data_IF_209761948243
#
_entry.id   IF_209761948243
#
_cell.length_a   1.000
_cell.length_b   1.000
_cell.length_c   1.000
_cell.angle_alpha   90.00
_cell.angle_beta   90.00
_cell.angle_gamma   90.00
#
_symmetry.space_group_name_H-M   'P 1'
#
loop_
_entity.id
_entity.type
_entity.pdbx_description
1 polymer ?
#
# COMPACT_ATOMS: atom_id res chain seq x y z
N UNK A 1 13.68 -14.87 -7.10
CA UNK A 1 13.53 -13.94 -8.04
C UNK A 1 13.23 -12.78 -6.98
N UNK A 2 13.79 -11.53 -6.87
CA UNK A 2 13.07 -10.63 -5.91
C UNK A 2 12.44 -9.32 -6.42
N UNK A 3 10.85 -9.32 -6.32
CA UNK A 3 10.43 -7.71 -7.44
C UNK A 3 10.13 -6.77 -5.65
N UNK A 4 10.34 -5.60 -6.54
CA UNK A 4 10.16 -4.44 -6.40
C UNK A 4 8.33 -3.81 -6.37
N UNK A 5 7.89 -3.51 -5.67
CA UNK A 5 6.40 -2.64 -6.43
C UNK A 5 6.21 -1.76 -5.20
N UNK A 6 6.12 -0.24 -6.09
CA UNK A 6 6.31 0.97 -5.32
C UNK A 6 4.43 1.22 -5.37
N UNK A 7 3.86 1.73 -4.52
CA UNK A 7 3.25 2.40 -4.62
C UNK A 7 3.28 4.20 -5.09
N UNK A 8 3.06 3.93 -6.23
CA UNK A 8 3.07 5.52 -7.04
C UNK A 8 2.88 6.54 -6.19
N UNK A 9 1.76 6.36 -5.90
CA UNK A 9 0.32 7.34 -5.21
C UNK A 9 1.12 8.05 -4.04
N UNK A 10 1.32 6.89 -2.92
CA UNK A 10 1.61 7.28 -1.69
C UNK A 10 3.38 8.00 -1.85
N UNK A 11 3.85 7.53 -2.60
CA UNK A 11 5.76 7.70 -3.13
C UNK A 11 5.72 9.10 -3.46
N UNK A 12 4.96 9.63 -4.45
CA UNK A 12 4.79 11.06 -5.23
C UNK A 12 4.23 12.20 -4.05
N UNK A 13 3.23 11.79 -3.62
CA UNK A 13 2.78 12.51 -2.14
C UNK A 13 3.81 12.84 -1.12
N UNK A 14 4.39 11.95 -0.67
CA UNK A 14 5.53 11.91 0.12
C UNK A 14 6.68 12.79 -0.36
N UNK A 15 6.85 12.74 -1.47
CA UNK A 15 7.99 13.22 -2.37
C UNK A 15 7.51 15.35 -2.49
N UNK A 16 6.27 14.97 -2.76
CA UNK A 16 5.93 16.45 -3.16
C UNK A 16 6.12 17.22 -1.81
N UNK A 17 5.70 16.90 -0.47
CA UNK A 17 5.53 17.26 0.69
C UNK A 17 6.63 17.30 1.47
N UNK A 18 7.51 16.36 0.95
CA UNK A 18 9.07 16.22 1.66
C UNK A 18 10.14 16.76 0.91
N UNK A 19 10.14 17.67 -0.44
CA UNK A 19 10.87 18.03 -0.93
C UNK A 19 10.85 19.79 -1.33
N UNK A 20 11.80 20.59 -1.03
CA UNK A 20 11.36 22.21 -1.53
C UNK A 20 10.63 21.87 -2.51
N UNK A 21 10.05 22.94 -3.19
CA UNK A 21 9.82 23.67 -4.22
C UNK A 21 10.66 23.37 -5.40
N UNK A 22 11.02 22.42 -6.05
CA UNK A 22 11.78 22.65 -7.56
C UNK A 22 10.79 23.09 -8.81
N UNK A 23 11.55 23.39 -9.26
CA UNK A 23 11.10 23.76 -11.39
C UNK A 23 12.11 23.87 -12.18
N UNK A 24 11.75 23.39 -13.18
CA UNK A 24 11.92 23.71 -14.36
C UNK A 24 12.71 24.83 -15.30
N UNK A 25 13.40 25.21 -15.89
CA UNK A 25 12.93 26.37 -16.71
C UNK A 25 11.95 27.20 -17.05
N UNK A 26 11.27 26.29 -17.29
CA UNK A 26 10.10 27.09 -18.08
C UNK A 26 8.77 27.39 -16.98
N UNK A 27 8.99 27.22 -15.50
CA UNK A 27 8.70 27.07 -14.79
C UNK A 27 7.43 25.96 -14.06
N UNK A 28 7.62 24.67 -14.80
CA UNK A 28 6.97 23.46 -14.09
C UNK A 28 7.21 22.68 -13.27
N UNK A 29 6.39 22.99 -11.86
CA UNK A 29 7.26 22.13 -10.86
C UNK A 29 7.43 20.73 -11.20
N UNK A 30 8.73 20.62 -10.59
CA UNK A 30 9.30 19.10 -10.41
C UNK A 30 10.06 18.39 -9.35
N UNK A 31 9.47 19.02 -8.18
CA UNK A 31 9.68 18.60 -6.81
C UNK A 31 9.40 17.04 -6.84
N UNK A 32 8.67 16.69 -6.85
CA UNK A 32 7.74 15.81 -6.52
C UNK A 32 8.50 14.45 -7.32
N UNK A 33 8.39 14.67 -8.52
CA UNK A 33 9.28 13.95 -9.64
C UNK A 33 10.58 13.23 -9.49
N UNK A 34 11.18 14.45 -8.97
CA UNK A 34 12.39 14.80 -8.47
C UNK A 34 12.93 13.58 -6.96
N UNK A 35 12.45 14.15 -6.10
CA UNK A 35 11.95 12.89 -5.01
C UNK A 35 11.18 11.93 -4.71
N UNK A 36 10.24 11.89 -6.02
CA UNK A 36 10.22 9.67 -6.20
C UNK A 36 11.19 9.37 -6.70
N UNK A 37 11.96 9.78 -7.78
CA UNK A 37 13.48 9.33 -8.44
C UNK A 37 14.06 8.85 -7.30
N UNK A 38 14.83 9.62 -6.47
CA UNK A 38 15.30 9.57 -5.30
C UNK A 38 15.17 8.66 -4.49
N UNK A 39 14.00 8.56 -4.17
CA UNK A 39 13.54 7.73 -3.11
C UNK A 39 13.38 6.49 -4.33
N UNK A 40 13.00 6.18 -5.43
CA UNK A 40 13.07 5.03 -6.19
C UNK A 40 14.74 4.22 -6.39
N UNK A 41 15.61 5.37 -6.56
CA UNK A 41 16.86 5.25 -6.94
C UNK A 41 17.62 4.46 -5.35
N UNK A 42 17.57 4.91 -4.19
CA UNK A 42 17.57 4.78 -3.01
C UNK A 42 17.08 3.54 -2.21
N UNK A 43 16.15 2.74 -2.71
CA UNK A 43 15.39 1.73 -2.59
C UNK A 43 16.03 0.61 -3.73
N UNK A 44 16.50 0.90 -5.19
CA UNK A 44 16.74 -0.32 -6.05
C UNK A 44 18.67 -0.19 -5.31
N UNK A 45 19.10 0.68 -4.57
CA UNK A 45 20.47 0.13 -3.85
C UNK A 45 20.49 -0.60 -2.93
N UNK A 46 19.42 -0.08 -1.72
CA UNK A 46 19.10 -1.11 -0.64
C UNK A 46 18.76 -2.48 -0.93
N UNK A 47 17.50 -1.90 -1.84
CA UNK A 47 16.50 -3.71 -2.17
C UNK A 47 17.33 -4.40 -3.12
N UNK A 48 17.89 -4.48 -4.03
CA UNK A 48 18.62 -4.80 -5.15
C UNK A 48 17.80 -5.44 -6.01
N UNK A 49 16.75 -5.36 -6.28
CA UNK A 49 15.72 -6.09 -6.66
C UNK A 49 16.04 -6.40 -8.32
N UNK A 50 15.57 -7.70 -8.51
CA UNK A 50 15.82 -8.13 -9.93
C UNK A 50 14.74 -7.75 -10.76
N UNK A 51 13.23 -7.28 -10.05
CA UNK A 51 12.57 -6.98 -11.23
C UNK A 51 11.59 -6.03 -10.28
N UNK A 52 11.42 -4.58 -11.15
CA UNK A 52 10.94 -3.04 -10.29
C UNK A 52 9.55 -3.33 -11.11
N UNK A 53 8.47 -2.36 -10.19
CA UNK A 53 7.38 -1.79 -11.15
C UNK A 53 6.77 -0.55 -10.10
N UNK A 54 5.51 -0.22 -10.72
CA UNK A 54 4.81 0.88 -10.13
C UNK A 54 3.62 0.63 -10.22
N UNK A 55 2.67 0.82 -9.29
CA UNK A 55 0.90 0.95 -9.27
C UNK A 55 0.35 2.79 -8.77
N UNK A 56 -0.38 2.74 -9.77
CA UNK A 56 -0.92 4.39 -9.81
C UNK A 56 -2.30 3.67 -9.39
N UNK A 57 -3.05 5.01 -8.46
CA UNK A 57 -4.68 5.13 -8.91
C UNK A 57 -5.16 5.27 -9.96
N UNK A 58 -6.12 4.92 -10.87
CA UNK A 58 -6.94 5.48 -11.72
C UNK A 58 -7.93 6.98 -10.95
N UNK A 59 -8.26 7.84 -11.72
CA UNK A 59 -9.40 8.94 -11.05
C UNK A 59 -10.67 8.11 -11.81
N UNK A 60 -10.91 6.88 -11.39
CA UNK A 60 -11.80 6.60 -10.96
C UNK A 60 -12.91 5.87 -10.45
N UNK A 61 -13.79 5.73 -10.17
CA UNK A 61 -14.60 5.09 -9.26
C UNK A 61 -14.15 3.53 -8.57
N UNK A 62 -13.65 3.16 -7.67
CA UNK A 62 -13.30 1.52 -7.65
C UNK A 62 -14.51 1.10 -6.82
N UNK A 63 -14.90 -0.06 -6.90
CA UNK A 63 -15.63 -0.88 -6.10
C UNK A 63 -16.05 -0.72 -5.24
N UNK A 64 -15.30 -0.42 -4.19
CA UNK A 64 -15.37 0.46 -2.71
C UNK A 64 -16.11 1.55 -3.06
N UNK A 65 -15.76 2.21 -3.85
CA UNK A 65 -16.95 3.73 -3.99
C UNK A 65 -18.20 3.28 -4.35
N UNK A 66 -17.87 2.44 -5.40
CA UNK A 66 -19.49 1.85 -5.65
C UNK A 66 -19.95 1.58 -5.08
N UNK A 67 -19.49 0.25 -3.65
CA UNK A 67 -20.74 -0.09 -2.48
C UNK A 67 -20.47 1.31 -1.59
N UNK A 68 -19.60 1.86 -1.37
CA UNK A 68 -19.96 2.72 -0.26
C UNK A 68 -19.89 3.98 -0.59
N UNK A 69 -20.77 4.98 -0.72
CA UNK A 69 -20.73 6.19 -1.22
C UNK A 69 -19.68 7.21 -0.13
N UNK A 70 -19.96 6.64 1.13
CA UNK A 70 -18.90 7.82 2.18
C UNK A 70 -17.18 6.94 1.80
N UNK A 71 -16.81 6.12 1.35
CA UNK A 71 -15.87 6.03 1.07
C UNK A 71 -14.78 7.13 0.68
N UNK A 72 -13.71 7.26 1.09
CA UNK A 72 -12.53 8.18 0.69
C UNK A 72 -13.57 9.74 0.62
N UNK A 73 -15.06 9.77 0.74
CA UNK A 73 -15.34 11.30 -0.02
C UNK A 73 -14.81 12.18 0.97
N UNK A 74 -14.15 12.17 1.71
CA UNK A 74 -13.73 13.58 2.63
C UNK A 74 -12.43 13.87 2.17
N UNK A 75 -11.65 12.84 1.15
CA UNK A 75 -10.24 13.36 0.21
C UNK A 75 -9.89 14.75 -0.20
N UNK A 76 -9.30 15.82 0.24
CA UNK A 76 -9.04 16.44 -0.85
C UNK A 76 -8.53 16.30 -2.30
N UNK A 77 -8.95 17.27 -3.37
CA UNK A 77 -8.42 17.20 -4.44
C UNK A 77 -6.69 17.34 -4.46
N UNK A 78 -6.13 16.78 -5.76
CA UNK A 78 -4.52 16.60 -5.75
C UNK A 78 -4.15 18.30 -5.95
N UNK A 79 -3.44 18.26 -5.25
CA UNK A 79 -2.65 20.13 -5.46
C UNK A 79 -2.92 19.67 -6.91
N UNK A 80 -2.61 21.24 -7.52
CA UNK A 80 -2.54 21.51 -8.84
C UNK A 80 -1.24 21.29 -9.51
N UNK A 81 -0.18 21.62 -8.47
CA UNK A 81 1.29 21.38 -8.82
C UNK A 81 2.15 20.58 -8.71
N UNK A 82 0.82 19.45 -8.18
CA UNK A 82 1.40 17.47 -8.34
C UNK A 82 0.52 16.74 -9.49
N UNK A 83 -0.63 18.02 -9.75
CA UNK A 83 -1.04 16.78 -10.38
C UNK A 83 -0.57 17.18 -12.33
N UNK A 84 -0.19 18.42 -12.41
CA UNK A 84 1.19 18.51 -13.10
C UNK A 84 2.28 18.09 -13.69
N UNK A 85 2.77 17.30 -12.52
CA UNK A 85 3.89 16.29 -12.13
C UNK A 85 3.60 15.24 -12.37
N UNK A 86 2.27 14.57 -12.63
CA UNK A 86 1.98 12.99 -12.72
C UNK A 86 2.06 12.62 -13.72
N UNK A 87 1.76 13.57 -15.04
CA UNK A 87 2.42 12.69 -16.68
C UNK A 87 3.51 12.74 -16.69
N UNK A 88 4.57 13.96 -15.90
CA UNK A 88 5.90 13.88 -16.25
C UNK A 88 6.39 12.48 -15.67
N UNK A 89 6.28 12.39 -13.95
CA UNK A 89 6.84 11.08 -13.61
C UNK A 89 6.38 9.86 -14.29
N UNK A 90 4.74 9.54 -14.57
CA UNK A 90 4.36 8.33 -15.57
C UNK A 90 5.72 8.01 -16.99
N UNK A 91 5.86 9.30 -17.66
CA UNK A 91 6.91 9.15 -18.74
C UNK A 91 8.32 8.90 -18.53
N UNK A 92 8.96 9.57 -17.34
CA UNK A 92 9.48 9.24 -17.01
C UNK A 92 9.90 7.70 -16.41
N UNK A 93 8.97 7.28 -16.42
CA UNK A 93 8.97 5.56 -15.39
C UNK A 93 8.60 4.77 -16.68
N UNK A 94 8.68 5.52 -17.55
CA UNK A 94 8.42 4.53 -19.30
C UNK A 94 9.75 4.50 -19.65
N UNK A 95 10.17 5.79 -19.81
CA UNK A 95 11.34 6.12 -20.73
C UNK A 95 12.60 5.44 -19.87
N UNK A 96 12.29 4.74 -18.43
CA UNK A 96 13.67 3.84 -17.70
C UNK A 96 13.05 2.55 -17.36
N UNK A 97 12.10 2.25 -18.51
CA UNK A 97 11.46 0.89 -19.05
C UNK A 97 11.02 0.38 -17.63
N UNK A 98 10.73 1.04 -16.53
CA UNK A 98 10.05 0.40 -15.29
C UNK A 98 7.97 0.61 -15.74
N UNK A 99 7.62 -0.59 -15.33
CA UNK A 99 6.46 -0.84 -15.50
C UNK A 99 5.32 -0.39 -14.87
N UNK A 100 4.28 0.09 -15.45
CA UNK A 100 3.71 0.76 -14.53
C UNK A 100 2.51 0.02 -14.82
N UNK A 101 1.21 0.00 -13.58
CA UNK A 101 0.05 -0.69 -13.51
C UNK A 101 -0.89 0.30 -12.60
N UNK A 102 -2.06 0.45 -13.50
CA UNK A 102 -3.22 0.89 -13.46
C UNK A 102 -4.91 0.41 -13.77
N UNK A 103 -5.16 -0.09 -12.97
CA UNK A 103 -6.49 -0.93 -12.85
C UNK A 103 -7.79 0.03 -13.00
N UNK A 104 -8.52 -0.48 -13.78
CA UNK A 104 -9.82 -0.25 -13.40
C UNK A 104 -10.83 -0.57 -12.54
N UNK A 105 -11.51 -0.20 -11.68
CA UNK A 105 -12.20 -0.70 -10.92
C UNK A 105 -11.56 -0.79 -9.66
N UNK A 106 -10.37 -0.96 -9.19
CA UNK A 106 -9.30 -1.17 -8.55
C UNK A 106 -8.00 -0.13 -7.82
N UNK A 107 -8.00 -0.08 -6.74
CA UNK A 107 -6.96 0.68 -6.45
C UNK A 107 -5.49 0.54 -6.74
N UNK A 108 -4.37 0.84 -6.21
CA UNK A 108 -3.51 0.99 -6.61
C UNK A 108 -2.78 -0.04 -4.65
N UNK A 109 -3.43 -0.24 -4.00
CA UNK A 109 -2.90 -1.20 -2.74
C UNK A 109 -3.14 -2.25 -3.30
N UNK A 110 -4.75 -2.29 -4.21
CA UNK A 110 -5.45 -3.88 -4.76
C UNK A 110 -4.15 -4.67 -5.75
N UNK A 111 -3.08 -3.66 -6.37
CA UNK A 111 -2.27 -3.57 -7.10
C UNK A 111 -1.38 -4.78 -6.60
N UNK A 112 -0.44 -3.25 -5.46
CA UNK A 112 0.85 -4.15 -4.50
C UNK A 112 0.18 -5.55 -3.73
N UNK A 113 -1.07 -5.58 -3.40
CA UNK A 113 -1.71 -6.97 -3.02
C UNK A 113 -1.68 -8.17 -3.95
N UNK A 114 -1.82 -8.21 -4.98
CA UNK A 114 -1.81 -8.60 -5.97
C UNK A 114 -0.86 -9.23 -6.34
N UNK A 115 0.74 -8.57 -7.04
CA UNK A 115 2.09 -8.86 -7.06
C UNK A 115 2.41 -9.28 -5.86
N UNK A 116 2.24 -9.18 -4.57
CA UNK A 116 2.61 -9.69 -3.32
C UNK A 116 1.83 -11.46 -3.52
N UNK A 117 0.65 -11.96 -3.82
CA UNK A 117 0.31 -12.84 -4.02
C UNK A 117 0.50 -13.80 -5.12
N UNK A 118 1.36 -12.83 -6.10
CA UNK A 118 1.61 -13.76 -7.82
C UNK A 118 3.30 -14.45 -6.97
N UNK A 119 4.22 -13.52 -6.18
CA UNK A 119 6.04 -13.37 -5.87
C UNK A 119 5.21 -14.75 -5.17
N UNK A 120 4.10 -14.82 -4.02
CA UNK A 120 3.99 -15.55 -3.02
C UNK A 120 3.90 -17.53 -4.11
N UNK A 121 3.39 -17.33 -4.73
CA UNK A 121 2.88 -18.76 -5.26
C UNK A 121 4.20 -19.32 -6.40
N UNK A 122 4.99 -17.71 -6.71
CA UNK A 122 5.64 -18.07 -7.51
C UNK A 122 7.31 -18.89 -6.94
N UNK A 123 7.06 -18.35 -5.75
CA UNK A 123 8.23 -18.43 -4.60
C UNK A 123 9.61 -17.39 -4.81
N UNK A 124 8.96 -16.57 -5.00
CA UNK A 124 9.38 -14.66 -5.14
C UNK A 124 9.85 -14.18 -4.23
N UNK A 125 10.60 -12.90 -3.59
CA UNK A 125 10.96 -12.42 -2.78
C UNK A 125 9.75 -11.37 -3.29
N UNK A 126 9.09 -10.26 -2.34
CA UNK A 126 8.38 -9.00 -2.68
C UNK A 126 8.45 -7.77 -1.99
N UNK A 127 9.12 -6.93 -2.25
CA UNK A 127 9.12 -5.62 -1.49
C UNK A 127 8.24 -4.88 -2.12
N UNK A 128 7.16 -4.47 -1.23
CA UNK A 128 6.17 -3.60 -1.09
C UNK A 128 7.14 -1.97 -0.98
N UNK A 129 6.66 -1.03 -1.70
CA UNK A 129 7.23 0.10 -0.86
C UNK A 129 6.27 1.24 -1.60
N UNK A 130 5.87 1.62 -0.34
CA UNK A 130 4.99 2.79 0.57
C UNK A 130 4.91 3.64 1.41
N UNK A 131 4.29 4.62 1.53
CA UNK A 131 4.10 5.45 2.41
C UNK A 131 2.75 4.89 3.60
N UNK A 132 2.06 4.25 2.95
CA UNK A 132 0.54 4.04 3.82
C UNK A 132 1.04 2.87 4.54
N UNK A 133 0.50 2.73 5.76
CA UNK A 133 0.31 1.27 6.68
C UNK A 133 -0.06 0.80 6.07
N UNK A 134 -1.85 0.78 5.71
CA UNK A 134 -2.22 -0.18 5.39
C UNK A 134 -1.67 -1.30 4.80
N UNK A 135 -1.04 -1.10 3.74
CA UNK A 135 -0.08 -1.89 3.24
C UNK A 135 0.65 -3.02 4.05
N UNK A 136 0.86 -3.22 5.47
CA UNK A 136 1.50 -3.36 6.44
C UNK A 136 0.59 -4.89 6.66
N UNK A 137 -0.53 -4.92 6.31
CA UNK A 137 -1.21 -6.85 5.92
C UNK A 137 -0.97 -7.49 5.33
N UNK A 138 0.11 -6.99 4.36
CA UNK A 138 0.55 -7.71 2.87
C UNK A 138 2.09 -8.47 3.67
N UNK A 139 2.41 -7.99 5.12
CA UNK A 139 4.00 -8.67 5.33
C UNK A 139 3.56 -9.96 5.25
N UNK A 140 4.62 -10.78 4.64
CA UNK A 140 4.46 -12.43 5.20
C UNK A 140 6.34 -13.04 4.95
N UNK A 141 6.26 -14.07 5.24
CA UNK A 141 7.44 -14.65 4.86
C UNK A 141 8.08 -14.45 3.83
N UNK A 142 7.42 -14.68 2.61
CA UNK A 142 7.87 -14.06 1.15
C UNK A 142 7.52 -12.26 0.94
N UNK A 143 6.50 -11.55 1.55
CA UNK A 143 6.76 -9.79 1.15
C UNK A 143 7.20 -9.46 2.51
N UNK A 144 7.86 -8.41 2.31
CA UNK A 144 8.49 -7.50 3.29
C UNK A 144 7.69 -5.58 2.76
N UNK A 145 7.43 -4.77 3.71
CA UNK A 145 6.99 -3.69 3.19
C UNK A 145 8.33 -2.53 3.73
N UNK A 146 8.71 -2.07 3.40
CA UNK A 146 9.15 -0.62 3.24
C UNK A 146 8.35 0.22 3.35
N UNK A 147 8.27 1.10 4.53
CA UNK A 147 7.31 2.49 4.82
C UNK A 147 8.72 3.40 4.67
N UNK A 148 8.00 3.98 3.64
CA UNK A 148 8.32 5.58 3.50
C UNK A 148 8.32 6.40 4.39
N UNK A 149 8.90 7.14 5.47
CA UNK A 149 8.61 8.36 6.39
C UNK A 149 8.92 9.56 5.63
N UNK A 150 8.46 11.03 6.08
CA UNK A 150 9.15 11.68 5.99
C UNK A 150 9.02 12.41 7.34
N UNK A 151 10.24 12.35 7.78
CA UNK A 151 10.53 13.30 9.15
C UNK A 151 11.95 14.54 9.39
N UNK A 152 11.03 15.37 9.77
CA UNK A 152 11.59 16.70 9.51
C UNK A 152 12.29 17.41 8.92
N UNK A 153 11.45 16.71 7.28
CA UNK A 153 11.83 17.03 5.94
C UNK A 153 13.16 16.12 5.40
N UNK A 154 13.16 15.19 6.33
CA UNK A 154 14.07 13.67 5.92
C UNK A 154 13.31 12.60 5.58
N UNK A 155 13.71 11.87 4.10
CA UNK A 155 13.17 10.35 3.84
C UNK A 155 13.62 9.40 5.12
N UNK A 156 13.19 8.86 6.37
CA UNK A 156 13.18 7.93 6.39
C UNK A 156 12.28 6.18 5.60
N UNK A 157 12.85 4.96 6.05
CA UNK A 157 12.91 4.32 5.36
C UNK A 157 12.48 3.08 6.82
N UNK A 158 11.41 2.49 6.79
CA UNK A 158 11.09 1.14 7.88
C UNK A 158 10.87 -0.15 7.29
N UNK A 159 12.11 -1.36 7.17
CA UNK A 159 11.51 -2.27 6.62
C UNK A 159 10.62 -3.50 7.71
N UNK A 160 9.43 -3.73 7.46
CA UNK A 160 8.55 -4.39 7.73
C UNK A 160 8.63 -5.94 7.51
N UNK A 161 9.44 -6.75 8.56
CA UNK A 161 9.26 -8.12 8.15
C UNK A 161 8.01 -8.84 9.69
N UNK A 162 7.91 -10.41 9.02
CA UNK A 162 7.07 -11.01 10.28
C UNK A 162 7.52 -10.48 11.43
N UNK A 163 8.86 -10.72 11.84
CA UNK A 163 9.38 -10.50 13.27
C UNK A 163 8.89 -8.94 13.70
N UNK A 164 9.68 -8.17 12.58
CA UNK A 164 9.87 -6.76 13.09
C UNK A 164 8.38 -6.28 13.41
N UNK A 165 7.66 -6.37 12.56
CA UNK A 165 5.87 -6.29 13.03
C UNK A 165 5.39 -7.42 13.71
N UNK A 166 5.80 -7.87 14.43
CA UNK A 166 5.20 -9.01 15.52
C UNK A 166 5.55 -8.28 16.58
N UNK A 167 6.95 -7.82 16.75
CA UNK A 167 7.76 -7.08 17.89
C UNK A 167 6.92 -5.69 18.19
N UNK A 168 6.84 -5.00 17.41
CA UNK A 168 5.94 -3.39 17.31
C UNK A 168 4.30 -3.43 17.53
N UNK A 169 3.78 -4.52 16.78
CA UNK A 169 2.40 -4.69 16.71
C UNK A 169 1.73 -5.34 18.16
N UNK A 170 2.13 -6.92 18.24
CA UNK A 170 2.10 -7.46 18.91
C UNK A 170 1.00 -8.99 18.50
N UNK A 171 0.72 -8.81 17.16
CA UNK A 171 -0.32 -9.80 16.50
C UNK A 171 0.45 -10.10 14.94
N UNK A 172 -0.28 -10.94 14.20
CA UNK A 172 -0.25 -11.26 12.96
C UNK A 172 -0.31 -10.09 11.81
N UNK A 173 0.91 -9.64 11.27
CA UNK A 173 0.29 -8.54 10.05
C UNK A 173 -0.50 -8.52 9.28
N UNK A 174 -1.41 -9.67 8.97
CA UNK A 174 -2.87 -9.81 8.35
C UNK A 174 -3.91 -9.43 9.50
N UNK A 175 -3.66 -9.30 10.81
CA UNK A 175 -4.52 -8.73 11.46
C UNK A 175 -4.76 -7.34 11.75
N UNK A 176 -4.41 -6.55 10.52
CA UNK A 176 -4.27 -5.23 10.84
C UNK A 176 -5.48 -4.91 9.94
N UNK A 177 -6.14 -5.70 9.48
CA UNK A 177 -7.29 -5.37 8.79
C UNK A 177 -8.61 -5.08 10.25
N UNK A 178 -8.24 -6.66 11.05
CA UNK A 178 -8.98 -6.48 12.28
C UNK A 178 -8.83 -5.27 12.71
N UNK A 179 -7.72 -4.85 12.94
CA UNK A 179 -7.24 -3.54 14.01
C UNK A 179 -7.98 -2.29 13.17
N UNK A 180 -8.20 -1.97 11.92
CA UNK A 180 -8.62 -1.27 11.35
C UNK A 180 -10.50 -1.52 11.32
N UNK A 181 -11.04 -2.36 11.15
CA UNK A 181 -12.03 -2.97 11.22
C UNK A 181 -12.60 -2.43 12.55
N UNK A 182 -12.43 -2.40 13.84
CA UNK A 182 -12.74 -2.37 15.18
C UNK A 182 -12.57 -0.58 15.42
N UNK A 183 -11.32 0.29 14.81
CA UNK A 183 -11.28 1.46 15.52
C UNK A 183 -11.30 2.72 14.35
N UNK A 184 -11.73 1.76 12.75
CA UNK A 184 -11.79 2.72 11.97
C UNK A 184 -10.75 3.39 11.35
N UNK A 185 -10.85 3.72 10.23
CA UNK A 185 -9.94 5.17 9.35
C UNK A 185 -10.62 6.18 8.86
N UNK A 186 -9.70 7.51 9.50
CA UNK A 186 -10.65 9.03 9.58
C UNK A 186 -10.14 9.19 7.76
N UNK A 187 -9.13 8.74 7.35
CA UNK A 187 -8.25 9.29 5.96
C UNK A 187 -9.08 8.40 5.01
N UNK A 188 -9.55 7.39 5.00
CA UNK A 188 -10.60 6.93 4.59
C UNK A 188 -11.83 6.80 4.60
N UNK A 189 -11.95 7.42 5.39
CA UNK A 189 -13.42 7.39 6.28
C UNK A 189 -14.50 5.94 6.49
N UNK A 190 -13.51 5.07 7.06
CA UNK A 190 -13.73 4.03 7.49
C UNK A 190 -14.03 3.84 8.99
N UNK A 191 -15.93 3.87 9.02
CA UNK A 191 -15.79 4.31 10.20
C UNK A 191 -15.76 3.19 11.78
N UNK A 192 -14.99 1.81 11.44
CA UNK A 192 -14.94 1.25 12.36
C UNK A 192 -16.19 0.99 13.42
N UNK A 193 -16.20 0.70 14.83
CA UNK A 193 -17.07 0.07 15.80
C UNK A 193 -17.11 1.64 16.24
N UNK A 194 -17.65 2.48 16.80
CA UNK A 194 -18.15 3.34 17.21
C UNK A 194 -17.94 3.72 18.71
N UNK A 195 -17.30 4.55 19.37
CA UNK A 195 -16.45 4.89 20.71
C UNK A 195 -15.37 3.81 20.83
N UNK A 196 -14.95 2.37 19.75
CA UNK A 196 -13.59 1.65 20.02
C UNK A 196 -12.50 2.47 19.39
N UNK A 197 -11.71 3.13 20.15
CA UNK A 197 -10.27 3.47 19.45
C UNK A 197 -9.23 2.37 19.25
N UNK A 198 -8.44 3.46 19.11
CA UNK A 198 -6.64 2.64 18.31
C UNK A 198 -6.31 1.88 20.02
N UNK A 199 -6.81 2.05 21.17
CA UNK A 199 -5.89 1.80 22.29
C UNK A 199 -6.92 0.17 22.70
N UNK A 200 -7.97 0.82 22.76
CA UNK A 200 -9.23 -0.31 22.84
C UNK A 200 -9.08 -1.36 21.62
N UNK A 201 -8.93 -1.13 20.56
CA UNK A 201 -8.86 -2.20 19.29
C UNK A 201 -7.34 -3.03 19.39
N UNK A 202 -6.71 -2.46 19.80
CA UNK A 202 -4.83 -2.58 19.66
C UNK A 202 -5.55 -4.25 20.94
N UNK A 203 -5.83 -3.54 22.36
CA UNK A 203 -6.06 -4.83 22.82
C UNK A 203 -6.56 -5.67 22.87
N UNK A 204 -7.87 -5.59 22.29
CA UNK A 204 -9.00 -6.76 21.42
C UNK A 204 -8.08 -7.80 20.64
N UNK A 205 -7.72 -6.97 19.80
CA UNK A 205 -7.06 -8.18 18.45
C UNK A 205 -5.31 -8.59 19.18
N UNK A 206 -4.59 -8.07 19.87
CA UNK A 206 -4.21 -8.42 20.57
C UNK A 206 -4.40 -10.14 21.69
N UNK A 207 -5.03 -9.67 22.47
CA UNK A 207 -5.30 -10.36 23.70
C UNK A 207 -7.00 -11.69 22.56
N UNK A 208 -7.12 -11.39 21.82
CA UNK A 208 -8.29 -12.55 21.38
C UNK A 208 -8.43 -12.65 19.42
N UNK A 209 -7.58 -12.05 18.93
CA UNK A 209 -6.91 -12.23 17.48
C UNK A 209 -7.76 -11.69 16.42
N UNK A 210 -8.59 -12.23 15.70
CA UNK A 210 -9.51 -11.85 14.55
C UNK A 210 -10.91 -11.18 14.80
N UNK A 211 -11.86 -10.32 14.42
CA UNK A 211 -12.62 -9.73 14.38
C UNK A 211 -13.92 -10.75 14.72
N UNK A 212 -13.74 -12.15 13.70
CA UNK A 212 -15.02 -13.49 13.97
C UNK A 212 -14.48 -13.85 15.21
N UNK A 213 -13.46 -14.08 15.47
CA UNK A 213 -12.98 -14.31 16.71
C UNK A 213 -13.87 -13.88 18.15
N UNK A 214 -13.33 -12.26 17.81
CA UNK A 214 -14.12 -11.40 19.26
C UNK A 214 -15.71 -11.70 18.80
N UNK A 215 -16.48 -11.38 17.76
CA UNK A 215 -17.75 -11.87 17.85
C UNK A 215 -18.05 -13.08 18.47
N UNK A 216 -17.71 -14.09 17.87
CA UNK A 216 -18.31 -15.35 17.88
C UNK A 216 -18.07 -15.85 19.65
N UNK A 217 -17.08 -15.01 19.89
CA UNK A 217 -16.60 -15.37 21.77
C UNK A 217 -17.23 -14.50 22.16
N UNK A 218 -17.82 -13.06 21.96
CA UNK A 218 -18.07 -11.97 22.16
C UNK A 218 -18.88 -11.68 24.11
N UNK A 219 -19.45 -12.95 23.94
CA UNK A 219 -20.26 -13.26 25.47
C UNK A 219 -19.65 -13.48 26.74
N UNK A 220 -18.51 -14.19 26.24
CA UNK A 220 -17.40 -14.88 27.03
C UNK A 220 -15.85 -13.97 27.07
N UNK A 221 -16.11 -13.23 26.54
CA UNK A 221 -14.75 -11.93 26.60
C UNK A 221 -13.97 -11.42 28.20
N UNK A 222 -13.46 -11.16 28.49
CA UNK A 222 -12.67 -10.38 29.80
C UNK A 222 -12.87 -9.09 29.48
N UNK A 223 -13.53 -8.21 29.08
CA UNK A 223 -13.84 -6.80 28.91
C UNK A 223 -14.83 -6.06 28.99
N UNK A 224 -14.19 -4.84 29.70
CA UNK A 224 -15.39 -3.87 30.63
C UNK A 224 -17.31 -3.81 29.73
N UNK A 225 -18.37 -4.01 30.26
CA UNK A 225 -19.76 -3.82 29.94
C UNK A 225 -19.87 -3.14 28.79
N UNK A 226 -19.33 -1.88 29.03
CA UNK A 226 -19.76 -0.86 28.27
C UNK A 226 -18.85 -0.57 26.62
N UNK A 227 -18.06 -1.63 26.28
CA UNK A 227 -17.18 -2.08 25.26
C UNK A 227 -17.61 -3.23 24.67
N UNK A 228 -18.14 -3.97 25.72
CA UNK A 228 -19.36 -5.06 25.01
C UNK A 228 -20.70 -4.64 24.73
N UNK A 229 -20.52 -3.82 25.03
CA UNK A 229 -22.34 -3.21 24.29
C UNK A 229 -22.02 -2.92 23.32
N UNK A 230 -21.05 -1.35 23.06
CA UNK A 230 -19.81 -1.27 21.81
C UNK A 230 -19.83 -1.95 20.56
N UNK A 231 -19.37 -3.09 21.21
CA UNK A 231 -19.23 -4.28 20.22
C UNK A 231 -20.70 -4.81 19.83
N UNK A 232 -21.21 -5.26 20.55
CA UNK A 232 -22.19 -5.53 20.15
C UNK A 232 -23.19 -4.79 19.18
N UNK A 233 -23.53 -3.67 19.04
CA UNK A 233 -24.44 -2.51 18.81
C UNK A 233 -23.27 -2.21 17.26
N UNK A 234 -22.49 -2.38 17.23
CA UNK A 234 -21.24 -2.24 16.08
C UNK A 234 -21.02 -3.04 15.46
N UNK A 235 -21.14 -4.29 15.63
CA UNK A 235 -20.70 -5.30 15.06
C UNK A 235 -20.94 -5.58 13.37
N UNK A 236 -22.20 -4.66 12.35
CA UNK A 236 -22.67 -4.57 11.53
C UNK A 236 -21.42 -3.78 10.47
N UNK A 237 -21.08 -2.41 11.50
CA UNK A 237 -19.72 -1.52 10.86
C UNK A 237 -18.71 -1.91 11.12
N UNK A 238 -18.21 -3.15 11.92
CA UNK A 238 -17.03 -3.85 11.99
C UNK A 238 -17.00 -4.46 10.68
N UNK A 239 -17.67 -5.18 10.37
CA UNK A 239 -17.57 -6.43 9.29
C UNK A 239 -17.77 -5.46 7.75
N UNK A 240 -18.33 -4.05 8.26
CA UNK A 240 -18.34 -3.49 6.72
C UNK A 240 -16.77 -2.83 6.52
N UNK A 241 -16.28 -2.23 8.19
CA UNK A 241 -15.20 -1.93 7.99
C UNK A 241 -14.02 -3.18 7.59
N UNK A 242 -13.90 -4.16 8.13
CA UNK A 242 -12.92 -5.16 7.53
C UNK A 242 -13.01 -5.21 5.94
N UNK A 243 -14.31 -5.22 5.08
CA UNK A 243 -14.05 -5.59 4.14
C UNK A 243 -13.79 -4.36 3.21
N UNK A 244 -13.80 -2.96 3.65
CA UNK A 244 -13.34 -1.40 3.32
C UNK A 244 -11.89 -1.65 3.34
N UNK A 245 -10.87 -2.20 4.33
CA UNK A 245 -9.71 -1.88 4.56
C UNK A 245 -8.77 -3.44 4.25
N UNK A 246 -9.61 -4.15 3.59
CA UNK A 246 -9.04 -5.42 3.18
C UNK A 246 -8.45 -5.29 1.54
N UNK A 247 -7.39 -5.45 1.54
CA UNK A 247 -6.44 -5.32 0.46
C UNK A 247 -6.89 -6.54 -0.41
N UNK A 248 -7.14 -6.11 -1.92
CA UNK A 248 -8.13 -7.45 -2.97
C UNK A 248 -5.99 -8.09 -3.39
N UNK A 249 -6.08 -10.01 -3.37
CA UNK A 249 -4.98 -9.76 -4.00
C UNK A 249 -5.04 -10.89 -4.85
N UNK A 250 -6.02 -10.67 -5.87
CA UNK A 250 -6.79 -11.44 -7.33
C UNK A 250 -7.18 -10.57 -8.16
N UNK A 251 -6.59 -9.25 -8.59
CA UNK A 251 -7.38 -8.29 -9.18
C UNK A 251 -6.93 -9.22 -10.75
N UNK A 252 -8.03 -9.10 -11.39
CA UNK A 252 -7.95 -9.59 -12.34
C UNK A 252 -7.04 -9.08 -13.74
N UNK A 253 -5.55 -9.33 -14.00
CA UNK A 253 -4.71 -8.43 -14.58
C UNK A 253 -5.13 -8.32 -15.94
N UNK A 254 -5.82 -7.38 -16.84
CA UNK A 254 -5.03 -6.96 -18.29
C UNK A 254 -5.84 -7.73 -19.17
N UNK A 255 -6.16 -6.63 -19.99
CA UNK A 255 -6.90 -7.28 -21.35
C UNK A 255 -6.17 -7.84 -22.58
N UNK A 256 -4.98 -8.00 -22.32
CA UNK A 256 -4.14 -8.67 -23.20
C UNK A 256 -3.92 -9.86 -23.50
N UNK A 257 -4.80 -10.74 -22.20
CA UNK A 257 -3.74 -12.56 -21.57
C UNK A 257 -2.63 -12.80 -21.26
N UNK A 258 -1.86 -11.99 -21.09
CA UNK A 258 -0.86 -12.28 -20.51
C UNK A 258 -0.73 -11.75 -19.20
N UNK A 259 -0.39 -12.93 -18.28
CA UNK A 259 -0.60 -13.11 -17.01
C UNK A 259 0.78 -12.00 -16.37
N UNK A 260 0.44 -11.66 -14.92
CA UNK A 260 1.15 -10.82 -14.57
C UNK A 260 2.60 -11.22 -14.40
N UNK A 261 2.88 -12.42 -13.65
CA UNK A 261 3.99 -13.52 -13.65
C UNK A 261 4.39 -13.01 -15.44
N UNK A 262 4.34 -13.24 -16.59
CA UNK A 262 4.84 -13.35 -17.73
C UNK A 262 5.17 -11.86 -17.96
N UNK A 263 4.57 -10.65 -17.42
CA UNK A 263 4.89 -9.15 -17.23
C UNK A 263 5.83 -8.49 -17.12
N UNK A 264 5.92 -9.29 -15.34
CA UNK A 264 6.89 -9.34 -14.49
C UNK A 264 8.79 -9.83 -14.98
N UNK A 265 8.34 -10.74 -15.67
CA UNK A 265 9.14 -11.79 -16.39
C UNK A 265 10.03 -10.81 -17.01
N UNK A 266 9.35 -10.76 -18.40
CA UNK A 266 9.83 -10.03 -19.44
C UNK A 266 10.38 -8.24 -19.26
N UNK A 267 9.98 -7.99 -18.02
CA UNK A 267 10.35 -6.44 -17.12
C UNK A 267 12.01 -7.12 -16.98
N UNK A 268 11.99 -7.71 -16.10
CA UNK A 268 13.45 -8.20 -15.63
C UNK A 268 14.42 -9.11 -16.88
N UNK A 269 14.29 -9.40 -17.80
CA UNK A 269 15.08 -9.76 -19.34
C UNK A 269 15.25 -8.59 -19.83
N UNK A 270 14.91 -7.61 -19.65
CA UNK A 270 15.26 -7.00 -20.60
C UNK A 270 16.42 -5.74 -19.57
N UNK A 271 15.92 -5.35 -18.09
CA UNK A 271 16.82 -5.33 -17.58
C UNK A 271 18.30 -5.96 -17.58
N UNK A 272 18.17 -7.71 -17.42
CA UNK A 272 19.70 -7.46 -17.74
C UNK A 272 20.33 -7.77 -18.80
N UNK A 273 19.37 -7.84 -20.27
CA UNK A 273 19.90 -7.18 -21.28
C UNK A 273 20.87 -5.10 -21.28
N UNK A 274 20.24 -4.57 -20.50
CA UNK A 274 20.49 -3.34 -20.68
C UNK A 274 21.65 -3.13 -19.95
N UNK A 275 21.89 -4.26 -18.77
CA UNK A 275 22.66 -3.97 -17.74
C UNK A 275 24.03 -4.53 -18.84
N UNK A 276 23.99 -5.89 -19.20
CA UNK A 276 25.18 -6.47 -19.67
C UNK A 276 25.24 -5.56 -21.18
N UNK A 277 24.92 -4.54 -21.40
CA UNK A 277 25.50 -3.57 -22.32
C UNK A 277 25.84 -2.41 -22.39
N UNK A 278 25.50 -1.90 -20.41
CA UNK A 278 26.09 -0.76 -20.17
C UNK A 278 27.37 -1.45 -19.28
N UNK A 279 27.85 -2.99 -19.75
CA UNK A 279 29.15 -3.66 -18.92
C UNK A 279 30.02 -4.00 -20.07
N UNK A 280 29.68 -3.61 -21.44
CA UNK A 280 30.28 -3.66 -22.22
C UNK A 280 31.03 -2.75 -23.03
N UNK A 281 31.11 -1.45 -22.47
CA UNK A 281 31.32 -0.09 -22.67
C UNK A 281 32.58 0.28 -21.91
#
# INVERSE_FOLDING_TARGET
MKLMILDGNSIVNRAFYGVRPLSAPDGTPTNAVYGFLAILQRMLDEQKPEAVCVSFDLKAPTFRHKACNFYKAQRKPMPEELAVQMPLLKETLDAMGIRRYEIESFEADDILGTAAAVCERSGWDCVVVTGDKDSLQLVSETTSVCNVKTVRGQTETILYTPESFRAEYGFAPAQMVDLKALMGDSSDNIPGVPGIGEKTALDLVRRYGTVDKIYSSLAALDIKDGVRKKLTEGEASARQSYWLATIVRDVPLLPRGEHLEQQLYSGALRRNEAARVQTLH
#
